data_IF_572363192784
#
_entry.id   IF_572363192784
#
_cell.length_a   1.000
_cell.length_b   1.000
_cell.length_c   1.000
_cell.angle_alpha   90.00
_cell.angle_beta   90.00
_cell.angle_gamma   90.00
#
_symmetry.space_group_name_H-M   'P 1'
#
loop_
_entity.id
_entity.type
_entity.pdbx_description
1 polymer ?
#
# COMPACT_ATOMS: atom_id res chain seq x y z
N UNK A 1 3.34 20.54 3.02
CA UNK A 1 4.49 19.92 3.10
C UNK A 1 3.69 18.26 2.58
N UNK A 2 4.27 17.78 1.21
CA UNK A 2 3.93 16.15 1.00
C UNK A 2 5.25 15.45 1.81
N UNK A 3 4.45 14.90 2.87
CA UNK A 3 5.19 14.08 4.23
C UNK A 3 4.28 12.74 3.94
N UNK A 4 4.65 11.70 3.73
CA UNK A 4 4.63 10.33 3.99
C UNK A 4 5.73 10.02 5.38
N UNK A 5 5.15 9.81 6.29
CA UNK A 5 6.36 9.18 7.26
C UNK A 5 5.76 7.98 8.12
N UNK A 6 6.60 7.08 9.04
CA UNK A 6 6.29 6.46 9.72
C UNK A 6 7.60 5.29 10.53
N UNK A 7 7.14 5.17 11.36
CA UNK A 7 8.30 4.04 11.79
C UNK A 7 7.71 2.53 11.76
N UNK A 8 8.45 1.68 11.08
CA UNK A 8 7.92 0.08 11.03
C UNK A 8 7.59 -0.91 12.24
N UNK A 9 6.77 -0.32 13.12
CA UNK A 9 7.02 -0.76 14.60
C UNK A 9 5.24 -1.14 14.48
N UNK A 10 4.70 -2.42 15.45
CA UNK A 10 3.59 -2.50 15.67
C UNK A 10 2.72 -1.73 16.85
N UNK A 11 1.48 -0.85 16.74
CA UNK A 11 1.15 0.04 16.88
C UNK A 11 1.48 1.28 16.73
N UNK A 12 2.50 1.66 15.96
CA UNK A 12 3.18 2.97 15.21
C UNK A 12 2.26 3.19 14.17
N UNK A 13 1.30 4.71 13.50
CA UNK A 13 0.96 5.56 13.21
C UNK A 13 2.04 6.19 11.79
N UNK A 14 1.75 5.76 10.50
CA UNK A 14 1.91 5.91 9.53
C UNK A 14 1.46 7.07 9.06
N UNK A 15 1.77 8.06 8.58
CA UNK A 15 1.18 9.29 8.30
C UNK A 15 1.68 9.18 6.54
N UNK A 16 0.26 9.07 5.82
CA UNK A 16 0.08 8.63 4.25
C UNK A 16 -0.27 10.06 3.92
N UNK A 17 0.41 10.86 3.25
CA UNK A 17 0.23 11.88 2.07
C UNK A 17 -0.38 11.75 0.81
N UNK A 18 -1.75 12.09 0.49
CA UNK A 18 -1.92 11.87 -1.41
C UNK A 18 -2.38 13.41 -1.45
N UNK A 19 -2.78 14.45 -0.87
CA UNK A 19 -3.03 15.68 -1.13
C UNK A 19 -3.44 16.39 -0.08
N UNK A 20 -4.52 17.76 -0.01
CA UNK A 20 -4.68 18.37 1.35
C UNK A 20 -6.33 17.59 1.63
N UNK A 21 -6.90 17.11 0.92
CA UNK A 21 -8.04 16.51 1.42
C UNK A 21 -7.90 15.24 2.18
N UNK A 22 -6.89 14.57 1.15
CA UNK A 22 -6.16 13.19 1.59
C UNK A 22 -4.85 12.81 2.60
N UNK A 23 -5.54 13.30 4.05
CA UNK A 23 -4.31 13.17 4.83
C UNK A 23 -4.67 11.88 5.52
N UNK A 24 -4.25 10.44 5.12
CA UNK A 24 -4.65 9.39 6.03
C UNK A 24 -4.36 8.96 6.56
N UNK A 25 -4.17 8.42 7.55
CA UNK A 25 -3.53 7.39 8.69
C UNK A 25 -3.21 5.61 8.72
N UNK A 26 -2.34 5.35 8.80
CA UNK A 26 -2.21 3.56 9.07
C UNK A 26 -2.15 3.47 10.03
N UNK A 27 -2.27 2.10 11.20
CA UNK A 27 -1.83 2.02 12.19
C UNK A 27 -1.41 0.73 11.84
N UNK A 28 0.59 0.24 11.96
CA UNK A 28 0.56 -1.11 12.16
C UNK A 28 0.52 -2.22 12.81
N UNK A 29 0.59 -3.29 11.90
CA UNK A 29 -0.73 -4.39 12.84
C UNK A 29 0.27 -5.59 12.95
N UNK A 30 0.29 -6.15 11.65
CA UNK A 30 1.42 -7.13 11.35
C UNK A 30 3.09 -6.22 10.66
N UNK A 31 4.10 -6.48 11.76
CA UNK A 31 5.00 -6.03 11.27
C UNK A 31 6.35 -7.54 11.81
N UNK A 32 6.63 -8.20 10.60
CA UNK A 32 7.61 -8.87 10.81
C UNK A 32 8.65 -8.52 9.59
N UNK A 33 10.36 -8.31 10.38
CA UNK A 33 11.25 -8.26 9.57
C UNK A 33 11.29 -8.84 7.78
N UNK A 34 11.08 -8.32 6.77
CA UNK A 34 11.54 -8.69 5.60
C UNK A 34 10.50 -10.30 4.93
N UNK A 35 9.45 -10.17 5.70
CA UNK A 35 8.44 -11.18 5.73
C UNK A 35 7.02 -10.58 5.79
N UNK A 36 6.64 -9.74 6.34
CA UNK A 36 5.01 -9.22 6.85
C UNK A 36 4.90 -7.73 7.01
N UNK A 37 3.97 -6.83 6.51
CA UNK A 37 3.94 -5.65 7.39
C UNK A 37 2.58 -5.36 6.35
N UNK A 38 1.48 -4.81 7.33
CA UNK A 38 0.11 -4.85 7.52
C UNK A 38 -0.57 -3.08 8.11
N UNK A 39 -0.88 -2.77 6.81
CA UNK A 39 -1.53 -0.85 7.40
C UNK A 39 -2.85 -1.12 7.63
N UNK A 40 -3.57 -1.07 9.34
CA UNK A 40 -4.68 -0.69 9.42
C UNK A 40 -5.09 0.45 9.19
N UNK A 41 -6.18 0.63 8.44
CA UNK A 41 -6.31 2.49 8.00
C UNK A 41 -7.29 3.07 8.87
N UNK A 42 -6.42 3.76 9.88
CA UNK A 42 -7.46 4.39 10.85
C UNK A 42 -7.55 6.20 10.84
N UNK A 43 -7.60 6.41 9.70
CA UNK A 43 -7.90 7.67 9.26
C UNK A 43 -7.99 7.93 7.44
N UNK A 44 -9.02 7.70 6.84
CA UNK A 44 -9.05 8.05 5.75
C UNK A 44 -10.57 7.72 5.10
N UNK A 45 -11.18 8.10 4.24
CA UNK A 45 -12.29 8.01 3.59
C UNK A 45 -13.24 6.76 3.83
N UNK A 46 -14.13 7.00 4.15
CA UNK A 46 -15.79 5.94 4.70
C UNK A 46 -15.46 4.97 4.26
N UNK A 47 -15.10 4.31 3.19
CA UNK A 47 -15.06 2.69 2.56
C UNK A 47 -13.86 2.44 3.03
N UNK A 48 -12.31 3.50 3.02
CA UNK A 48 -11.37 2.81 3.20
C UNK A 48 -10.94 2.52 5.15
N UNK A 49 -11.63 3.62 5.58
CA UNK A 49 -11.46 2.76 7.41
C UNK A 49 -12.13 1.98 7.83
N UNK A 50 -10.63 1.46 8.36
CA UNK A 50 -10.79 -0.22 8.44
C UNK A 50 -10.25 -1.17 8.03
N UNK A 51 -10.01 -0.60 6.39
CA UNK A 51 -9.71 -2.27 6.03
C UNK A 51 -8.44 -1.80 6.28
N UNK A 52 -7.51 -3.31 5.46
CA UNK A 52 -6.03 -3.56 5.77
C UNK A 52 -5.52 -3.74 4.60
N UNK A 53 -4.50 -3.32 4.53
CA UNK A 53 -3.38 -2.74 3.50
C UNK A 53 -1.75 -3.79 4.03
N UNK A 54 -1.78 -4.91 3.06
CA UNK A 54 -0.73 -5.75 3.82
C UNK A 54 -0.02 -6.41 2.38
N UNK A 55 1.55 -6.28 2.60
CA UNK A 55 2.42 -7.28 1.75
C UNK A 55 2.77 -8.73 2.77
N UNK A 56 2.80 -9.96 1.66
CA UNK A 56 4.19 -10.74 2.75
C UNK A 56 4.58 -11.30 1.53
N UNK A 57 6.08 -11.35 2.15
CA UNK A 57 7.17 -11.92 1.30
C UNK A 57 7.83 -13.12 1.68
N UNK A 58 7.59 -14.07 0.75
CA UNK A 58 8.03 -15.47 0.58
C UNK A 58 9.82 -15.14 -0.42
N UNK A 59 10.81 -15.93 0.10
CA UNK A 59 12.17 -16.21 -0.66
C UNK A 59 11.72 -17.34 -1.24
N UNK A 60 12.14 -17.11 -2.98
CA UNK A 60 12.01 -18.33 -3.91
C UNK A 60 13.19 -18.11 -5.12
N UNK A 61 14.13 -19.00 -4.70
CA UNK A 61 15.28 -19.30 -5.22
C UNK A 61 16.10 -17.89 -5.37
N UNK A 62 16.51 -16.92 -6.34
CA UNK A 62 17.01 -15.84 -6.55
C UNK A 62 15.61 -14.70 -6.92
N UNK A 63 14.78 -14.75 -6.11
CA UNK A 63 13.68 -14.18 -6.06
C UNK A 63 13.13 -13.73 -5.54
N UNK A 64 11.90 -12.72 -4.52
CA UNK A 64 11.10 -12.90 -3.78
C UNK A 64 9.59 -12.85 -4.61
N UNK A 65 8.98 -13.32 -3.60
CA UNK A 65 7.45 -13.61 -4.03
C UNK A 65 6.54 -12.57 -3.21
N UNK A 66 6.03 -11.26 -3.52
CA UNK A 66 4.99 -10.50 -3.09
C UNK A 66 3.48 -10.87 -3.35
N UNK A 67 3.33 -11.44 -1.89
CA UNK A 67 1.49 -11.50 -2.05
C UNK A 67 1.42 -10.19 -1.32
N UNK A 68 0.39 -9.15 -2.28
CA UNK A 68 -0.43 -7.97 -1.93
C UNK A 68 -1.78 -8.28 -1.51
N UNK A 69 -2.09 -7.54 -0.44
CA UNK A 69 -4.02 -8.03 -0.55
C UNK A 69 -4.37 -6.63 0.45
N UNK A 70 -5.84 -6.48 0.13
CA UNK A 70 -6.35 -5.43 0.52
C UNK A 70 -7.34 -5.39 1.38
N UNK A 71 -8.52 -6.05 2.76
CA UNK A 71 -9.29 -6.72 2.84
C UNK A 71 -10.06 -5.74 4.10
N UNK A 72 -10.77 -6.31 4.53
CA UNK A 72 -11.81 -5.58 5.17
C UNK A 72 -12.72 -4.18 4.48
N UNK A 73 -13.24 -4.34 3.22
CA UNK A 73 -13.93 -3.38 2.75
C UNK A 73 -15.51 -3.78 2.87
N UNK A 74 -16.26 -2.90 2.82
CA UNK A 74 -17.79 -2.95 3.66
C UNK A 74 -18.41 -3.54 2.76
N UNK A 75 -17.99 -3.76 1.33
CA UNK A 75 -18.65 -4.64 -0.08
C UNK A 75 -17.87 -4.13 -1.33
N UNK A 76 -18.45 -4.82 -2.47
CA UNK A 76 -17.75 -4.93 -3.76
C UNK A 76 -17.99 -3.39 -4.75
N UNK A 77 -17.77 -2.25 -3.48
CA UNK A 77 -18.59 -0.91 -4.29
C UNK A 77 -17.73 -0.51 -4.92
N UNK A 78 -17.76 0.76 -5.72
CA UNK A 78 -17.08 1.31 -6.44
C UNK A 78 -15.56 1.43 -6.15
N UNK A 79 -15.35 1.90 -4.86
CA UNK A 79 -14.06 2.29 -4.22
C UNK A 79 -13.40 0.97 -4.34
N UNK A 80 -14.01 -0.07 -4.22
CA UNK A 80 -13.33 -1.52 -4.15
C UNK A 80 -12.58 -1.77 -5.61
N UNK A 81 -13.33 -1.43 -6.66
CA UNK A 81 -13.01 -1.89 -7.88
C UNK A 81 -11.64 -0.87 -8.79
N UNK A 82 -12.34 0.11 -8.19
CA UNK A 82 -10.62 1.41 -8.70
C UNK A 82 -9.62 0.78 -8.20
N UNK A 83 -9.84 0.82 -6.88
CA UNK A 83 -8.61 1.28 -5.85
C UNK A 83 -8.32 -1.44 -6.13
N UNK A 84 -8.80 -2.08 -6.77
CA UNK A 84 -8.05 -3.42 -6.94
C UNK A 84 -7.06 -3.03 -8.03
N UNK A 85 -7.80 -1.93 -9.66
CA UNK A 85 -6.96 -1.56 -10.26
C UNK A 85 -5.55 -1.15 -10.15
N UNK A 86 -5.61 0.05 -9.20
CA UNK A 86 -4.83 0.61 -9.22
C UNK A 86 -3.70 0.03 -8.52
N UNK A 87 -4.30 -1.23 -7.71
CA UNK A 87 -2.86 -1.79 -7.00
C UNK A 87 -2.36 -2.30 -8.34
N UNK A 88 -3.20 -3.28 -8.96
CA UNK A 88 -1.95 -3.70 -10.09
C UNK A 88 -0.97 -2.88 -10.17
N UNK A 89 -1.19 -2.14 -10.68
CA UNK A 89 -0.26 -0.64 -11.33
C UNK A 89 0.69 -0.55 -10.66
N UNK A 90 0.36 -0.13 -9.55
CA UNK A 90 1.56 0.20 -8.09
C UNK A 90 2.44 -0.98 -7.55
N UNK A 91 1.96 -2.21 -7.90
CA UNK A 91 2.57 -3.35 -7.81
C UNK A 91 3.74 -3.66 -9.25
N UNK A 92 3.28 -3.51 -10.26
CA UNK A 92 3.97 -3.43 -11.49
C UNK A 92 5.42 -2.15 -11.63
N UNK A 93 4.71 -1.19 -10.65
CA UNK A 93 5.55 0.03 -11.18
C UNK A 93 6.72 -0.04 -9.87
N UNK A 94 6.49 -0.49 -8.41
CA UNK A 94 7.57 -1.52 -7.72
C UNK A 94 8.50 -2.10 -8.28
N UNK A 95 8.16 -3.43 -9.09
CA UNK A 95 8.70 -4.05 -9.87
C UNK A 95 9.69 -3.42 -10.74
N UNK A 96 9.20 -2.91 -11.66
CA UNK A 96 10.27 -2.06 -12.56
C UNK A 96 10.94 -1.23 -12.19
N UNK A 97 10.92 -0.59 -10.89
CA UNK A 97 12.03 -0.04 -10.18
C UNK A 97 12.76 -0.81 -9.82
N UNK A 98 12.51 -2.03 -8.99
CA UNK A 98 13.32 -2.55 -8.57
C UNK A 98 14.01 -3.83 -9.21
N UNK A 99 13.39 -4.14 -10.21
CA UNK A 99 14.55 -4.90 -11.25
C UNK A 99 15.09 -4.26 -12.23
N UNK A 100 14.91 -2.84 -12.76
CA UNK A 100 15.39 -1.78 -13.42
C UNK A 100 15.93 -0.54 -13.04
N UNK A 101 15.33 -0.03 -12.05
CA UNK A 101 15.89 0.93 -11.53
C UNK A 101 14.82 2.43 -12.37
N UNK A 102 13.86 1.64 -12.56
CA UNK A 102 13.18 2.57 -13.24
C UNK A 102 12.36 3.71 -12.32
N UNK A 103 12.01 4.88 -12.77
CA UNK A 103 10.71 5.51 -12.12
C UNK A 103 10.07 6.33 -12.78
N UNK A 104 8.42 6.05 -12.34
CA UNK A 104 7.14 6.55 -13.42
C UNK A 104 7.10 7.78 -12.66
N UNK A 105 6.43 8.88 -13.15
CA UNK A 105 6.22 9.91 -12.77
C UNK A 105 4.92 9.65 -12.28
N UNK A 106 3.92 10.41 -11.14
CA UNK A 106 2.77 10.08 -10.65
C UNK A 106 1.68 10.20 -11.35
N UNK A 107 1.42 10.93 -12.50
CA UNK A 107 1.09 11.33 -13.49
C UNK A 107 0.83 10.19 -14.15
N UNK A 108 1.93 9.86 -14.90
CA UNK A 108 1.63 8.56 -15.71
C UNK A 108 1.57 6.57 -15.02
N UNK A 109 1.62 7.00 -13.83
CA UNK A 109 1.86 5.74 -13.10
C UNK A 109 0.63 4.62 -13.41
N UNK A 110 -0.86 5.16 -14.34
CA UNK A 110 -1.80 4.07 -14.73
C UNK A 110 -1.67 3.59 -15.82
N UNK A 111 -0.59 4.31 -17.11
CA UNK A 111 -0.14 3.83 -18.27
C UNK A 111 0.73 3.59 -18.50
N UNK A 112 1.98 3.37 -17.34
CA UNK A 112 3.08 2.64 -17.28
C UNK A 112 3.31 1.19 -17.42
#
# INVERSE_FOLDING_TARGET
MQRSAGTPQVGAVYELWFGPEYDWRGKVTPFVPDAEFELEMVQADGDWLGTRVGFRLKPRDQRTWVRFYHTGWPGTNEHYRISCNCWAMYLRVLRRSLEHGESVAYEDRLDA
#
